data_IF_235574056482
#
_entry.id   IF_235574056482
#
_cell.length_a   1.000
_cell.length_b   1.000
_cell.length_c   1.000
_cell.angle_alpha   90.00
_cell.angle_beta   90.00
_cell.angle_gamma   90.00
#
_symmetry.space_group_name_H-M   'P 1'
#
loop_
_entity.id
_entity.type
_entity.pdbx_description
1 polymer ?
#
# COMPACT_ATOMS: atom_id res chain seq x y z
N UNK A 1 -7.58 -10.13 -25.88
CA UNK A 1 -6.47 -10.02 -24.47
C UNK A 1 -6.54 -8.23 -24.05
N UNK A 2 -7.22 -8.03 -23.01
CA UNK A 2 -7.13 -6.88 -22.70
C UNK A 2 -5.77 -6.43 -22.15
N UNK A 3 -5.30 -5.49 -22.31
CA UNK A 3 -4.03 -4.88 -21.62
C UNK A 3 -4.57 -4.27 -20.35
N UNK A 4 -4.55 -5.49 -19.36
CA UNK A 4 -4.38 -4.45 -17.92
C UNK A 4 -3.41 -3.51 -17.90
N UNK A 5 -4.14 -2.45 -17.69
CA UNK A 5 -3.59 -1.04 -17.28
C UNK A 5 -2.90 -1.65 -16.03
N UNK A 6 -1.39 -1.05 -15.57
CA UNK A 6 -1.05 -1.39 -14.45
C UNK A 6 -1.39 -0.16 -13.46
N UNK A 7 -1.37 -0.41 -12.17
CA UNK A 7 -1.93 0.27 -10.90
C UNK A 7 -0.84 1.47 -10.86
N UNK A 8 -1.12 2.25 -10.84
CA UNK A 8 -0.03 3.88 -10.76
C UNK A 8 0.53 3.35 -9.21
N UNK A 9 -0.28 3.15 -8.04
CA UNK A 9 -0.07 3.01 -6.83
C UNK A 9 0.69 1.47 -6.36
N UNK A 10 0.74 0.26 -7.52
CA UNK A 10 1.79 -0.37 -7.51
C UNK A 10 3.63 0.27 -8.30
N UNK A 11 3.79 1.17 -8.16
CA UNK A 11 4.83 1.77 -9.21
C UNK A 11 5.92 2.15 -7.92
N UNK A 12 7.46 1.22 -7.74
CA UNK A 12 7.85 2.46 -7.21
C UNK A 12 8.26 4.00 -7.85
N UNK A 13 9.28 4.78 -7.19
CA UNK A 13 9.49 5.68 -8.00
C UNK A 13 10.98 5.56 -8.59
N UNK A 14 11.49 4.32 -8.52
CA UNK A 14 12.66 3.72 -9.06
C UNK A 14 12.42 3.08 -10.28
N UNK A 15 11.14 2.28 -9.77
CA UNK A 15 10.53 2.13 -11.75
C UNK A 15 9.97 2.55 -12.44
N UNK A 16 9.49 4.02 -12.14
CA UNK A 16 9.00 5.06 -12.73
C UNK A 16 10.16 6.15 -12.87
N UNK A 17 11.20 5.86 -12.02
CA UNK A 17 12.35 6.93 -12.80
C UNK A 17 12.95 5.86 -14.42
N UNK A 18 12.82 4.91 -14.08
CA UNK A 18 13.45 4.12 -15.42
C UNK A 18 12.03 4.01 -16.67
N UNK A 19 10.83 3.90 -16.12
CA UNK A 19 9.78 4.20 -17.37
C UNK A 19 10.20 5.85 -18.12
N UNK A 20 10.05 6.86 -16.83
CA UNK A 20 10.96 8.03 -17.79
C UNK A 20 12.07 8.04 -18.84
N UNK A 21 12.85 7.25 -18.20
CA UNK A 21 14.56 7.18 -18.74
C UNK A 21 13.28 6.62 -20.16
N UNK A 22 13.07 5.52 -20.19
CA UNK A 22 12.53 4.38 -21.47
C UNK A 22 11.75 5.27 -22.61
N UNK A 23 11.29 6.76 -21.91
CA UNK A 23 10.73 7.48 -23.03
C UNK A 23 11.29 8.64 -23.31
N UNK A 24 12.17 8.59 -23.49
CA UNK A 24 13.52 9.50 -23.24
C UNK A 24 13.36 11.23 -22.32
N UNK A 25 12.36 10.90 -21.34
CA UNK A 25 12.37 11.69 -20.15
C UNK A 25 13.36 11.71 -19.20
N UNK A 26 13.34 12.75 -18.31
CA UNK A 26 14.53 12.70 -17.38
C UNK A 26 14.10 12.34 -16.22
N UNK A 27 14.34 12.05 -15.19
CA UNK A 27 14.31 10.80 -13.94
C UNK A 27 13.65 11.52 -13.43
N UNK A 28 13.83 13.19 -12.87
CA UNK A 28 13.45 13.68 -12.01
C UNK A 28 11.60 14.01 -12.14
N UNK A 29 10.97 13.63 -13.22
CA UNK A 29 9.73 13.63 -13.35
C UNK A 29 9.21 12.18 -12.37
N UNK A 30 9.67 11.44 -12.08
CA UNK A 30 9.10 10.24 -11.54
C UNK A 30 8.99 11.10 -9.89
N UNK A 31 10.01 11.63 -9.18
CA UNK A 31 9.69 12.49 -7.98
C UNK A 31 8.05 13.43 -8.25
N UNK A 32 8.49 14.08 -9.34
CA UNK A 32 7.58 14.95 -9.56
C UNK A 32 6.06 14.83 -9.71
N UNK A 33 5.83 13.26 -10.15
CA UNK A 33 4.44 12.19 -10.44
C UNK A 33 4.38 11.75 -8.78
N UNK A 34 5.10 11.33 -8.27
CA UNK A 34 4.93 10.68 -6.88
C UNK A 34 4.51 11.61 -5.81
N UNK A 35 4.99 13.24 -6.00
CA UNK A 35 4.67 14.23 -5.44
C UNK A 35 2.61 14.86 -5.34
N UNK A 36 2.38 14.74 -6.26
CA UNK A 36 1.41 14.60 -6.90
C UNK A 36 0.48 13.73 -6.34
N UNK A 37 0.96 12.50 -6.67
CA UNK A 37 0.21 10.88 -6.14
C UNK A 37 0.09 11.40 -4.61
N UNK A 38 1.25 11.01 -3.98
CA UNK A 38 1.25 11.13 -2.69
C UNK A 38 0.86 12.28 -1.53
N UNK A 39 1.52 12.93 -1.72
CA UNK A 39 1.49 14.46 -0.95
C UNK A 39 0.56 15.70 -1.46
N UNK A 40 -0.12 15.56 -2.91
CA UNK A 40 -1.12 16.22 -3.19
C UNK A 40 -2.15 15.66 -3.22
N UNK A 41 -2.38 14.00 -3.44
CA UNK A 41 -3.61 13.35 -3.07
C UNK A 41 -4.07 13.53 -4.69
N UNK A 42 -3.89 13.65 -5.74
CA UNK A 42 -4.61 13.58 -7.04
C UNK A 42 -5.20 11.98 -7.25
N UNK A 43 -6.35 12.37 -8.21
CA UNK A 43 -6.95 10.69 -8.20
C UNK A 43 -6.79 11.02 -10.01
N UNK A 44 -5.97 12.02 -10.67
CA UNK A 44 -5.86 11.87 -12.19
C UNK A 44 -5.11 12.09 -12.90
N UNK A 45 -4.20 11.98 -13.92
CA UNK A 45 -3.12 12.85 -13.89
C UNK A 45 -3.36 14.04 -14.84
N UNK A 46 -4.64 14.40 -15.40
CA UNK A 46 -4.56 15.89 -15.47
C UNK A 46 -4.63 16.32 -14.82
N UNK A 47 -4.44 16.28 -13.59
CA UNK A 47 -4.22 17.74 -12.36
C UNK A 47 -3.13 18.05 -11.89
N UNK A 48 -2.47 17.21 -12.86
CA UNK A 48 -0.44 17.58 -12.65
C UNK A 48 -0.40 18.51 -13.68
N UNK A 49 -0.13 19.94 -13.12
CA UNK A 49 -0.14 20.95 -13.99
C UNK A 49 1.52 21.04 -14.22
N UNK A 50 2.58 20.56 -13.86
CA UNK A 50 3.53 20.78 -13.94
C UNK A 50 4.06 20.10 -14.94
N UNK A 51 3.62 18.96 -15.11
CA UNK A 51 3.49 17.73 -16.22
C UNK A 51 3.46 18.25 -17.81
N UNK A 52 4.15 17.85 -18.41
CA UNK A 52 3.55 17.87 -20.11
C UNK A 52 2.12 17.37 -20.52
N UNK A 53 1.18 17.79 -21.53
CA UNK A 53 -0.11 17.18 -21.55
C UNK A 53 0.51 15.64 -22.70
N UNK A 54 1.18 15.86 -23.26
CA UNK A 54 1.91 14.51 -24.22
C UNK A 54 2.34 13.65 -23.04
N UNK A 55 3.36 13.69 -21.73
CA UNK A 55 3.38 12.96 -21.09
C UNK A 55 2.02 12.68 -20.23
N UNK A 56 1.08 13.19 -19.96
CA UNK A 56 0.29 13.08 -18.37
C UNK A 56 -0.83 12.15 -20.11
N UNK A 57 -0.83 12.21 -21.34
CA UNK A 57 -1.32 11.66 -22.07
C UNK A 57 -1.40 9.58 -22.22
N UNK A 58 0.37 9.85 -22.04
CA UNK A 58 0.85 8.64 -22.17
C UNK A 58 0.87 7.70 -20.18
N UNK A 59 0.78 8.31 -19.74
CA UNK A 59 0.38 8.09 -18.22
C UNK A 59 -0.80 7.27 -18.38
N UNK A 60 -2.11 8.12 -18.71
CA UNK A 60 -3.48 8.08 -18.72
C UNK A 60 -3.54 6.24 -19.21
N UNK A 61 -2.44 6.90 -20.44
CA UNK A 61 -2.37 4.82 -21.24
C UNK A 61 -2.25 4.06 -20.64
N UNK A 62 -1.01 4.55 -19.96
CA UNK A 62 -0.31 2.97 -19.04
C UNK A 62 -0.36 2.69 -18.22
N UNK A 63 -1.12 3.77 -17.09
CA UNK A 63 -1.52 3.26 -15.97
C UNK A 63 -2.75 4.41 -15.81
N UNK A 64 -3.50 3.15 -14.44
CA UNK A 64 -4.92 4.08 -13.70
C UNK A 64 -4.64 4.33 -12.45
N UNK A 65 -5.20 5.19 -12.31
CA UNK A 65 -5.53 5.06 -10.32
C UNK A 65 -6.85 3.54 -10.18
N UNK A 66 -6.37 3.38 -9.11
CA UNK A 66 -7.16 2.05 -8.78
C UNK A 66 -8.15 3.03 -7.30
N UNK A 67 -9.16 2.51 -7.23
CA UNK A 67 -9.95 2.62 -5.82
C UNK A 67 -10.55 1.46 -4.77
N UNK A 68 -10.36 1.63 -3.34
CA UNK A 68 -10.98 0.66 -2.65
C UNK A 68 -11.96 1.57 -2.42
N UNK A 69 -13.48 0.40 -1.94
CA UNK A 69 -14.39 1.26 -1.49
C UNK A 69 -14.87 1.12 0.03
N UNK A 70 -14.66 1.60 0.53
CA UNK A 70 -15.47 1.85 1.96
C UNK A 70 -17.02 0.85 1.82
N UNK A 71 -17.33 -0.15 2.33
CA UNK A 71 -18.30 -0.81 2.54
C UNK A 71 -19.05 -0.77 3.87
N UNK A 72 -17.93 -0.64 4.76
CA UNK A 72 -18.97 -0.78 6.65
C UNK A 72 -17.30 -0.20 7.67
N UNK A 73 -17.82 0.85 8.17
CA UNK A 73 -16.97 1.26 9.00
C UNK A 73 -17.90 0.86 10.67
N UNK A 74 -16.89 0.79 11.86
CA UNK A 74 -17.31 0.61 13.14
C UNK A 74 -16.64 1.34 13.94
N UNK A 75 -16.63 2.34 14.49
CA UNK A 75 -15.96 3.31 15.29
C UNK A 75 -16.70 3.33 16.96
N UNK A 76 -15.17 2.91 17.50
CA UNK A 76 -14.96 3.30 19.36
C UNK A 76 -14.30 4.23 19.21
N UNK A 77 -13.98 5.17 20.49
CA UNK A 77 -13.71 6.17 21.07
C UNK A 77 -12.19 6.32 20.78
N UNK A 78 -11.36 5.07 20.47
CA UNK A 78 -9.99 5.32 20.34
C UNK A 78 -9.54 3.75 19.13
N UNK A 79 -10.38 3.41 18.11
CA UNK A 79 -10.02 2.27 17.59
C UNK A 79 -11.58 2.55 16.15
N UNK A 80 -11.08 2.33 14.92
CA UNK A 80 -11.79 2.25 13.92
C UNK A 80 -11.75 1.50 13.39
N UNK A 81 -12.27 0.65 12.70
CA UNK A 81 -12.32 -0.27 11.74
C UNK A 81 -13.39 -0.58 10.45
N UNK A 82 -12.56 -0.69 9.28
CA UNK A 82 -12.58 -0.47 8.27
C UNK A 82 -13.10 -2.12 7.71
N UNK A 83 -14.15 -1.93 6.83
CA UNK A 83 -14.51 -2.58 5.74
C UNK A 83 -14.24 -2.50 4.41
N UNK A 84 -13.27 -2.92 3.58
CA UNK A 84 -12.95 -2.25 2.26
C UNK A 84 -14.13 -3.33 1.29
N UNK A 85 -14.17 -3.34 0.11
CA UNK A 85 -14.24 -3.82 -1.35
C UNK A 85 -13.26 -4.12 -2.26
N UNK A 86 -12.59 -4.89 -2.77
CA UNK A 86 -11.77 -5.26 -3.94
C UNK A 86 -12.64 -5.27 -4.72
N UNK A 87 -11.72 -4.82 -6.32
CA UNK A 87 -12.15 -4.52 -7.35
C UNK A 87 -12.60 -6.42 -7.80
N UNK A 88 -12.53 -7.38 -7.53
CA UNK A 88 -12.61 -8.42 -7.49
C UNK A 88 -13.41 -8.91 -6.53
N UNK A 89 -14.59 -8.45 -6.12
CA UNK A 89 -15.41 -8.27 -5.28
C UNK A 89 -15.02 -9.14 -3.88
N UNK A 90 -13.94 -9.54 -3.52
CA UNK A 90 -13.05 -9.96 -2.37
C UNK A 90 -13.72 -8.32 -0.93
N UNK A 91 -13.18 -9.36 -0.07
CA UNK A 91 -13.15 -7.87 1.22
C UNK A 91 -12.01 -8.16 1.94
N UNK A 92 -11.96 -7.06 2.71
CA UNK A 92 -10.39 -6.88 3.38
C UNK A 92 -10.93 -5.90 4.42
N UNK A 93 -10.15 -6.20 5.79
CA UNK A 93 -10.43 -4.95 6.82
C UNK A 93 -9.27 -4.52 7.08
N UNK A 94 -9.01 -3.36 7.87
CA UNK A 94 -8.37 -2.46 8.26
C UNK A 94 -8.33 -1.48 9.79
N UNK A 95 -7.87 -1.64 10.76
CA UNK A 95 -8.11 -1.16 12.02
C UNK A 95 -7.11 -0.09 12.30
N UNK A 96 -7.71 1.03 12.48
CA UNK A 96 -7.10 2.36 12.91
C UNK A 96 -7.00 2.62 14.29
N UNK A 97 -6.28 3.09 15.22
CA UNK A 97 -5.96 3.14 16.75
C UNK A 97 -5.02 4.73 16.79
N UNK A 98 -5.77 5.18 17.49
CA UNK A 98 -5.40 6.29 17.98
C UNK A 98 -4.74 6.46 19.28
N UNK A 99 -4.05 6.74 19.44
CA UNK A 99 -2.80 6.67 20.72
C UNK A 99 -1.83 8.16 21.04
N UNK A 100 -1.45 8.60 21.98
CA UNK A 100 -1.03 9.86 21.87
C UNK A 100 0.39 9.84 21.26
N UNK A 101 0.84 9.23 20.81
CA UNK A 101 2.12 9.24 20.00
C UNK A 101 1.51 9.53 18.23
N UNK A 102 0.44 9.11 18.08
CA UNK A 102 -0.02 9.42 16.90
C UNK A 102 -0.87 7.84 16.19
N UNK A 103 -1.67 8.39 14.93
CA UNK A 103 -2.50 7.23 13.91
C UNK A 103 -1.33 5.82 13.94
N UNK A 104 -1.69 4.96 14.23
CA UNK A 104 -1.61 3.36 14.10
C UNK A 104 -2.50 3.06 13.35
N UNK A 105 -1.79 2.59 11.89
CA UNK A 105 -2.79 1.75 10.82
C UNK A 105 -2.59 0.52 10.72
N UNK A 106 -3.39 -0.78 11.14
CA UNK A 106 -3.33 -2.06 11.11
C UNK A 106 -3.83 -2.79 9.69
N UNK A 107 -3.01 -2.88 8.68
CA UNK A 107 -3.47 -3.41 7.53
C UNK A 107 -3.68 -4.69 7.20
N UNK A 108 -4.65 -4.99 6.42
CA UNK A 108 -4.24 -6.41 5.79
C UNK A 108 -3.62 -6.47 4.38
N UNK A 109 -2.85 -7.81 3.89
CA UNK A 109 -1.99 -7.81 3.05
C UNK A 109 -2.07 -9.16 2.45
N UNK A 110 -3.12 -10.04 2.49
CA UNK A 110 -4.21 -10.85 2.03
C UNK A 110 -5.59 -11.16 2.19
N UNK A 111 -6.42 -11.77 1.10
CA UNK A 111 -7.35 -12.17 1.43
C UNK A 111 -7.33 -13.84 2.05
N UNK A 112 -7.63 -13.73 3.28
CA UNK A 112 -7.88 -14.48 3.87
C UNK A 112 -6.08 -15.23 3.96
N UNK A 113 -6.26 -16.42 5.01
CA UNK A 113 -4.67 -16.71 5.54
C UNK A 113 -4.88 -18.36 5.54
N UNK A 114 -3.64 -18.86 5.36
CA UNK A 114 -3.41 -20.43 5.38
C UNK A 114 -2.33 -20.61 6.66
N UNK A 115 -2.35 -19.40 7.29
CA UNK A 115 -1.01 -20.22 8.63
C UNK A 115 -2.09 -20.56 9.71
N UNK A 116 -3.35 -20.58 9.55
CA UNK A 116 -4.45 -21.73 10.71
C UNK A 116 -4.12 -21.41 11.85
N UNK A 117 -3.55 -20.31 12.80
CA UNK A 117 -2.91 -19.95 13.92
C UNK A 117 -4.52 -20.25 14.66
N UNK A 118 -4.16 -21.16 16.06
CA UNK A 118 -5.59 -20.91 16.69
C UNK A 118 -6.20 -20.04 17.21
N UNK A 119 -5.20 -18.79 17.49
CA UNK A 119 -5.86 -17.73 17.97
C UNK A 119 -6.42 -16.82 17.25
N UNK A 120 -5.94 -17.06 15.80
CA UNK A 120 -6.60 -16.23 14.57
C UNK A 120 -8.08 -16.27 13.86
N UNK A 121 -8.60 -15.39 14.50
CA UNK A 121 -10.30 -15.29 13.22
C UNK A 121 -10.20 -15.30 11.96
N UNK A 122 -8.58 -14.74 11.57
CA UNK A 122 -8.37 -15.20 9.69
C UNK A 122 -8.07 -16.18 9.51
N UNK A 123 -7.41 -16.91 10.44
CA UNK A 123 -7.00 -18.54 10.67
C UNK A 123 -8.06 -19.15 9.56
N UNK A 124 -9.28 -18.87 9.82
CA UNK A 124 -10.51 -19.93 9.86
C UNK A 124 -10.65 -19.64 7.98
N UNK A 125 -10.08 -18.17 7.95
CA UNK A 125 -10.93 -17.96 6.42
C UNK A 125 -9.28 -18.30 5.15
N UNK A 126 -9.83 -19.26 4.09
CA UNK A 126 -8.74 -19.84 3.02
C UNK A 126 -7.73 -18.57 2.89
N UNK A 127 -6.78 -18.78 2.31
CA UNK A 127 -6.34 -17.90 1.13
C UNK A 127 -7.00 -17.39 -0.25
N UNK A 128 -7.45 -16.60 -0.54
CA UNK A 128 -7.75 -16.62 -2.13
C UNK A 128 -6.55 -16.03 -2.98
N UNK A 129 -6.17 -14.95 -2.50
CA UNK A 129 -5.34 -14.72 -3.20
C UNK A 129 -4.26 -13.49 -2.29
N UNK A 130 -3.09 -13.43 -2.42
CA UNK A 130 -2.17 -11.77 -2.35
C UNK A 130 -2.66 -10.72 -2.50
N UNK A 131 -2.57 -9.59 -1.61
CA UNK A 131 -3.30 -8.14 -1.90
C UNK A 131 -1.60 -7.60 -2.95
N UNK A 132 -2.01 -6.88 -3.86
CA UNK A 132 -0.86 -6.02 -4.78
C UNK A 132 -1.08 -4.89 -3.78
N UNK A 133 0.29 -4.36 -4.33
CA UNK A 133 0.81 -3.02 -3.48
C UNK A 133 -0.14 -1.93 -3.03
N UNK A 134 -0.92 -1.73 -4.52
CA UNK A 134 -1.86 -0.71 -4.64
C UNK A 134 -3.12 -1.00 -3.46
N UNK A 135 -4.08 -2.48 -3.30
CA UNK A 135 -4.43 -2.63 -2.15
C UNK A 135 -4.12 -2.33 -0.76
N UNK A 136 -2.63 -2.31 -0.76
CA UNK A 136 -2.45 -2.29 1.02
C UNK A 136 -1.58 -0.69 0.69
N UNK A 137 -1.54 0.12 0.00
CA UNK A 137 -1.30 1.56 -0.28
C UNK A 137 -2.82 2.28 0.09
N UNK A 138 -3.63 1.82 -0.65
CA UNK A 138 -5.27 2.63 -0.23
C UNK A 138 -5.76 1.95 0.68
N UNK A 139 -5.60 1.55 1.20
CA UNK A 139 -6.07 1.24 2.95
C UNK A 139 -5.87 2.43 3.70
N UNK A 140 -4.13 2.73 3.54
CA UNK A 140 -3.47 3.98 4.00
C UNK A 140 -4.56 5.09 3.19
N UNK A 141 -4.31 5.23 1.78
CA UNK A 141 -5.21 6.54 1.40
C UNK A 141 -6.57 6.69 1.45
N UNK A 142 -6.94 6.25 1.88
CA UNK A 142 -8.27 5.80 1.87
C UNK A 142 -8.93 6.62 3.28
N UNK A 143 -8.22 5.65 4.72
CA UNK A 143 -8.54 6.07 5.64
C UNK A 143 -7.93 7.53 6.17
N UNK A 144 -6.80 8.36 5.58
CA UNK A 144 -6.54 9.36 5.69
C UNK A 144 -7.37 10.57 5.29
N UNK A 145 -8.00 10.17 3.61
CA UNK A 145 -9.18 11.03 3.35
C UNK A 145 -10.14 10.87 4.25
N UNK A 146 -10.79 9.83 4.76
CA UNK A 146 -12.03 9.45 5.01
C UNK A 146 -12.25 10.70 6.49
N UNK A 147 -11.16 10.72 7.59
CA UNK A 147 -11.10 11.18 8.42
C UNK A 147 -10.15 12.23 8.58
N UNK A 148 -9.38 13.01 7.27
CA UNK A 148 -8.92 14.03 7.46
C UNK A 148 -7.79 14.01 8.13
N UNK A 149 -6.64 12.89 8.40
CA UNK A 149 -5.33 12.27 9.56
C UNK A 149 -4.53 12.26 8.37
N UNK A 150 -3.15 11.98 9.33
CA UNK A 150 -2.29 11.36 8.64
C UNK A 150 -2.08 10.30 9.68
N UNK A 151 -1.87 9.18 8.99
CA UNK A 151 -0.89 7.63 9.38
C UNK A 151 0.49 8.18 9.36
N UNK A 152 0.82 7.69 10.77
CA UNK A 152 2.04 8.49 11.26
C UNK A 152 2.60 6.63 11.82
N UNK A 153 2.08 5.35 11.72
CA UNK A 153 2.51 4.00 11.92
C UNK A 153 1.77 3.18 10.83
N UNK A 154 2.43 2.11 10.33
CA UNK A 154 1.78 1.00 9.87
C UNK A 154 2.52 0.04 10.28
N UNK A 155 0.95 -1.16 10.85
CA UNK A 155 1.41 -2.39 11.16
C UNK A 155 1.23 -3.68 10.30
N UNK A 156 1.53 -4.42 9.63
CA UNK A 156 1.04 -5.43 8.81
C UNK A 156 0.70 -6.71 9.72
N UNK A 157 -0.52 -6.55 10.08
CA UNK A 157 -1.21 -7.40 11.13
C UNK A 157 -2.44 -8.01 11.23
N UNK A 158 -2.85 -7.24 9.81
CA UNK A 158 -4.43 -7.60 9.30
C UNK A 158 -4.67 -9.17 9.02
N UNK A 159 -5.45 -9.10 8.01
CA UNK A 159 -5.44 -10.68 7.16
C UNK A 159 -4.26 -10.80 6.73
N UNK A 160 -3.79 -11.99 6.54
CA UNK A 160 -2.87 -12.63 5.81
C UNK A 160 -1.41 -12.62 6.70
N UNK A 161 -0.59 -13.53 5.78
CA UNK A 161 0.45 -13.52 6.41
C UNK A 161 1.27 -12.71 5.61
N UNK A 162 2.33 -11.74 6.37
CA UNK A 162 2.80 -10.49 5.06
C UNK A 162 3.98 -11.76 4.69
N UNK A 163 4.57 -12.26 5.18
CA UNK A 163 6.14 -13.50 4.35
C UNK A 163 5.71 -14.51 3.50
N UNK A 164 4.38 -14.39 2.95
CA UNK A 164 3.72 -15.58 2.12
C UNK A 164 3.00 -14.39 0.83
N UNK A 165 3.57 -13.22 1.01
CA UNK A 165 3.34 -12.23 0.13
C UNK A 165 4.25 -11.33 -0.06
N UNK A 166 5.47 -12.38 0.69
CA UNK A 166 6.81 -11.13 0.62
C UNK A 166 7.11 -9.89 -0.70
N UNK A 167 6.91 -10.34 -2.04
CA UNK A 167 7.72 -9.37 -3.05
C UNK A 167 6.59 -8.00 -2.78
N UNK A 168 5.33 -8.24 -2.57
CA UNK A 168 4.11 -7.39 -2.91
C UNK A 168 4.40 -6.51 -1.37
N UNK A 169 4.55 -7.18 -0.64
CA UNK A 169 4.62 -6.20 0.32
C UNK A 169 6.10 -5.71 0.49
N UNK A 170 7.75 -5.76 0.01
CA UNK A 170 8.77 -5.47 0.00
C UNK A 170 8.27 -4.26 -1.07
N UNK A 171 7.60 -4.27 -1.79
CA UNK A 171 7.25 -2.96 -2.99
C UNK A 171 6.06 -2.27 -2.13
N UNK A 172 5.61 -2.90 -1.09
CA UNK A 172 4.93 -1.59 -0.13
C UNK A 172 5.47 -0.79 0.71
N UNK A 173 6.68 -1.43 1.31
CA UNK A 173 7.50 -0.52 1.97
C UNK A 173 8.47 0.47 1.48
N UNK A 174 8.54 -0.61 0.11
CA UNK A 174 9.58 0.83 -0.76
C UNK A 174 8.95 2.26 -0.89
N UNK A 175 7.23 1.89 -1.24
CA UNK A 175 6.37 3.15 -1.70
C UNK A 175 6.11 3.61 -0.77
N UNK A 176 5.71 3.13 0.24
CA UNK A 176 5.52 3.98 1.90
C UNK A 176 6.16 4.76 2.39
N UNK A 177 7.82 4.35 2.25
CA UNK A 177 9.00 4.84 3.23
C UNK A 177 9.54 5.56 2.19
N UNK A 178 9.29 5.84 0.94
CA UNK A 178 10.21 7.01 0.23
C UNK A 178 9.42 8.21 0.26
N UNK A 179 10.86 9.12 0.85
CA UNK A 179 10.68 10.50 0.94
C UNK A 179 9.75 11.49 -0.08
N UNK A 180 9.54 10.95 -1.18
CA UNK A 180 8.72 12.10 -1.93
C UNK A 180 7.58 11.42 -2.14
N UNK A 181 7.52 10.18 -1.63
CA UNK A 181 5.82 9.95 -1.72
C UNK A 181 5.28 9.54 0.11
N UNK A 182 4.67 8.68 0.51
CA UNK A 182 3.86 8.92 1.72
C UNK A 182 4.56 9.24 2.78
N UNK A 183 6.21 9.28 2.87
CA UNK A 183 6.92 9.26 3.63
C UNK A 183 7.22 8.58 5.62
N UNK A 184 6.76 7.35 5.09
CA UNK A 184 6.54 6.75 6.40
C UNK A 184 8.13 6.62 6.71
N UNK A 185 8.96 6.76 8.07
CA UNK A 185 10.20 6.36 7.84
C UNK A 185 9.89 5.10 8.54
N UNK A 186 11.12 4.15 8.17
CA UNK A 186 10.59 2.83 8.64
C UNK A 186 10.72 2.32 9.84
N UNK A 187 11.00 2.74 10.78
CA UNK A 187 10.83 2.56 11.87
C UNK A 187 9.47 2.99 12.58
N UNK A 188 8.77 3.45 11.83
CA UNK A 188 7.26 3.49 12.12
C UNK A 188 6.21 2.20 11.14
N UNK A 189 6.89 1.45 10.61
CA UNK A 189 6.34 0.00 9.94
C UNK A 189 6.78 -1.02 10.88
N UNK A 190 5.99 -1.76 11.21
CA UNK A 190 6.13 -2.68 11.55
C UNK A 190 5.38 -3.78 10.92
N UNK A 191 6.20 -5.53 10.26
CA UNK A 191 6.38 -6.64 9.80
C UNK A 191 5.94 -7.77 11.01
N UNK A 192 4.85 -8.22 11.21
CA UNK A 192 4.36 -8.92 11.88
C UNK A 192 4.39 -10.33 10.90
N UNK A 193 5.03 -11.71 11.01
CA UNK A 193 4.89 -12.96 10.97
C UNK A 193 4.78 -13.82 11.71
N UNK A 194 4.00 -14.95 10.99
CA UNK A 194 4.15 -16.36 12.28
C UNK A 194 5.00 -16.93 11.99
N UNK A 195 6.54 -16.33 11.26
CA UNK A 195 7.84 -17.35 11.25
C UNK A 195 7.86 -18.48 10.11
N UNK A 196 7.65 -17.91 8.95
CA UNK A 196 8.29 -18.12 7.93
C UNK A 196 9.41 -18.17 7.98
N UNK A 197 10.23 -18.52 7.84
CA UNK A 197 12.07 -18.37 8.41
C UNK A 197 12.69 -18.66 7.29
N UNK A 198 13.10 -19.26 6.04
CA UNK A 198 13.51 -19.04 4.60
C UNK A 198 12.98 -17.79 4.43
N UNK A 199 11.95 -16.51 4.67
CA UNK A 199 11.57 -15.05 4.44
C UNK A 199 12.05 -14.38 5.07
N UNK A 200 12.31 -14.63 6.70
CA UNK A 200 13.26 -13.95 7.78
C UNK A 200 14.72 -13.48 7.21
N UNK A 201 15.03 -14.80 6.73
CA UNK A 201 16.63 -14.90 6.84
C UNK A 201 16.38 -14.01 4.97
N UNK A 202 15.42 -13.96 3.83
CA UNK A 202 15.62 -12.69 2.77
C UNK A 202 15.24 -11.80 3.06
N UNK A 203 14.32 -11.18 3.63
CA UNK A 203 14.10 -9.58 4.36
C UNK A 203 15.26 -9.11 5.20
N UNK A 204 16.29 -10.18 6.09
CA UNK A 204 17.17 -9.26 6.80
C UNK A 204 18.13 -8.83 5.59
N UNK A 205 18.36 -9.80 4.93
CA UNK A 205 19.41 -9.73 3.92
C UNK A 205 18.65 -8.52 2.72
N UNK A 206 18.01 -8.34 2.98
CA UNK A 206 17.15 -7.09 2.04
C UNK A 206 17.38 -5.97 2.29
N UNK A 207 17.71 -6.19 3.77
CA UNK A 207 18.28 -4.50 4.64
C UNK A 207 17.54 -3.38 5.34
N UNK A 208 16.25 -3.98 5.06
CA UNK A 208 14.81 -3.10 5.47
C UNK A 208 14.88 -2.27 7.17
N UNK A 209 15.15 -1.81 7.34
CA UNK A 209 15.13 -1.20 8.14
C UNK A 209 13.76 -0.65 9.43
N UNK A 210 12.97 -1.77 8.64
CA UNK A 210 11.77 -1.65 9.67
C UNK A 210 11.52 -2.76 10.66
N UNK A 211 10.54 -2.71 11.24
CA UNK A 211 10.44 -3.67 12.50
C UNK A 211 9.60 -4.90 12.47
N UNK A 212 10.54 -5.93 12.75
CA UNK A 212 9.85 -7.44 12.82
C UNK A 212 9.36 -7.74 14.46
N UNK A 213 8.18 -8.51 13.73
CA UNK A 213 7.17 -8.66 15.15
C UNK A 213 6.86 -10.21 14.96
#
# INVERSE_FOLDING_TARGET
MGVYMSSIYSITKKDLENYFIDLGEKKFKATQVYEWIYRKRVTKFNEMTNIKKELLNKLNTDFEFDDLVILDKKEDIDVKKYLFGLNDGNKIEAVLMNHDYGNSLCISTQVGCNMSCSFCESGRLKKIRNLYPNEMILQILKIEKDLNIRISHVVLMGIGEPFDNYDNVIKFIDIVNDPYGIALGSRHITVSTSGLVPKIYEFINDGKQVNLA
#
